data_IF_893152183471
#
_entry.id   IF_893152183471
#
_cell.length_a   1.000
_cell.length_b   1.000
_cell.length_c   1.000
_cell.angle_alpha   90.00
_cell.angle_beta   90.00
_cell.angle_gamma   90.00
#
_symmetry.space_group_name_H-M   'P 1'
#
loop_
_entity.id
_entity.type
_entity.pdbx_description
1 polymer ?
#
# COMPACT_ATOMS: atom_id res chain seq x y z
N UNK A 1 10.81 -27.79 28.35
CA UNK A 1 10.45 -26.24 27.76
C UNK A 1 9.60 -26.64 26.90
N UNK A 2 7.85 -25.85 27.14
CA UNK A 2 7.29 -26.08 25.99
C UNK A 2 7.70 -25.45 24.81
N UNK A 3 7.51 -25.83 23.40
CA UNK A 3 7.68 -24.58 22.26
C UNK A 3 6.97 -23.83 22.15
N UNK A 4 7.94 -22.63 21.04
CA UNK A 4 7.29 -21.43 21.47
C UNK A 4 6.30 -21.17 20.09
N UNK A 5 5.89 -20.23 19.80
CA UNK A 5 5.34 -19.91 18.79
C UNK A 5 4.59 -18.46 19.42
N UNK A 6 5.24 -17.49 17.50
CA UNK A 6 5.33 -15.78 17.92
C UNK A 6 3.61 -15.79 16.80
N UNK A 7 2.68 -15.73 17.09
CA UNK A 7 1.63 -14.98 16.92
C UNK A 7 1.78 -13.26 16.46
N UNK A 8 1.05 -13.43 15.04
CA UNK A 8 0.80 -11.88 14.54
C UNK A 8 -0.43 -11.81 15.49
N UNK A 9 -0.95 -11.33 16.48
CA UNK A 9 -1.36 -10.69 17.10
C UNK A 9 -2.11 -8.79 17.21
N UNK A 10 -3.13 -9.07 16.65
CA UNK A 10 -3.91 -7.39 16.50
C UNK A 10 -5.13 -7.19 17.42
N UNK A 11 -5.19 -7.95 18.61
CA UNK A 11 -6.09 -7.67 19.53
C UNK A 11 -7.81 -7.38 19.23
N UNK A 12 -7.82 -8.34 17.94
CA UNK A 12 -9.51 -8.51 17.11
C UNK A 12 -9.70 -10.12 17.71
N UNK A 13 -11.05 -10.33 17.47
CA UNK A 13 -11.74 -11.57 17.47
C UNK A 13 -10.98 -12.65 17.43
N UNK A 14 -10.41 -13.22 15.65
CA UNK A 14 -9.91 -13.93 15.67
C UNK A 14 -8.48 -14.40 16.20
N UNK A 15 -7.47 -13.21 16.49
CA UNK A 15 -6.48 -13.65 16.87
C UNK A 15 -6.56 -13.65 18.30
N UNK A 16 -7.20 -13.47 18.90
CA UNK A 16 -7.42 -13.44 20.20
C UNK A 16 -7.65 -14.92 20.81
N UNK A 17 -8.64 -15.84 20.04
CA UNK A 17 -8.97 -17.30 19.73
C UNK A 17 -8.02 -18.44 19.96
N UNK A 18 -6.83 -17.66 18.52
CA UNK A 18 -6.08 -18.38 18.34
C UNK A 18 -4.91 -18.75 19.32
N UNK A 19 -5.01 -17.76 20.48
CA UNK A 19 -3.87 -17.97 21.63
C UNK A 19 -4.44 -19.12 22.52
N UNK A 20 -5.37 -19.15 23.07
CA UNK A 20 -5.83 -20.51 24.11
C UNK A 20 -5.68 -21.58 22.72
N UNK A 21 -6.22 -21.55 21.53
CA UNK A 21 -6.41 -22.58 20.38
C UNK A 21 -5.38 -23.21 20.12
N UNK A 22 -3.92 -22.57 20.17
CA UNK A 22 -2.65 -23.02 19.97
C UNK A 22 -1.92 -23.56 21.06
N UNK A 23 -2.36 -23.48 22.31
CA UNK A 23 -1.82 -23.95 23.69
C UNK A 23 -3.08 -25.16 23.80
N UNK A 24 -4.11 -25.61 23.74
CA UNK A 24 -4.53 -26.78 23.94
C UNK A 24 -4.34 -27.84 22.56
N UNK A 25 -4.09 -27.34 21.24
CA UNK A 25 -3.84 -28.46 20.30
C UNK A 25 -2.39 -28.48 19.86
N UNK A 26 -1.69 -27.58 20.43
CA UNK A 26 -0.01 -27.89 20.27
C UNK A 26 0.51 -27.62 21.28
N UNK A 27 0.47 -27.73 22.38
CA UNK A 27 0.56 -27.24 23.92
C UNK A 27 2.33 -26.13 23.60
N UNK A 28 2.00 -25.22 22.73
CA UNK A 28 2.51 -24.13 22.62
C UNK A 28 2.86 -23.06 23.99
N UNK A 29 4.24 -22.44 24.18
CA UNK A 29 4.15 -20.70 24.79
C UNK A 29 3.90 -19.78 23.64
N UNK A 30 2.68 -19.21 23.92
CA UNK A 30 2.39 -18.27 22.94
C UNK A 30 2.75 -17.02 23.45
N UNK A 31 3.60 -16.42 22.42
CA UNK A 31 4.40 -14.99 22.33
C UNK A 31 3.34 -14.10 21.16
N UNK A 32 2.51 -13.05 22.02
CA UNK A 32 1.80 -12.29 21.06
C UNK A 32 2.54 -11.25 20.68
N UNK A 33 3.16 -10.93 19.22
CA UNK A 33 3.67 -9.93 18.46
C UNK A 33 2.65 -9.18 18.22
N UNK A 34 2.46 -7.75 18.79
CA UNK A 34 1.76 -6.34 17.88
C UNK A 34 2.51 -5.95 16.97
N UNK A 35 2.65 -5.55 16.18
CA UNK A 35 2.82 -4.84 14.81
C UNK A 35 2.46 -3.04 15.11
N UNK A 36 2.90 -2.19 15.63
CA UNK A 36 2.49 -0.57 14.78
C UNK A 36 2.84 -0.24 13.80
N UNK A 37 1.68 -0.17 13.08
CA UNK A 37 1.84 0.34 11.49
C UNK A 37 1.04 1.80 11.52
N UNK A 38 -0.03 2.24 12.60
CA UNK A 38 -0.34 3.22 12.70
C UNK A 38 -1.86 2.82 12.54
N UNK A 39 -2.66 1.78 13.01
CA UNK A 39 -3.42 1.33 12.93
C UNK A 39 -4.50 2.28 13.92
N UNK A 40 -3.73 2.86 14.73
CA UNK A 40 -4.76 4.18 15.86
C UNK A 40 -5.71 3.18 16.85
N UNK A 41 -5.15 2.13 17.38
CA UNK A 41 -5.14 1.24 17.90
C UNK A 41 -4.83 1.78 19.32
N UNK A 42 -5.80 0.87 20.56
CA UNK A 42 -4.94 1.26 22.24
C UNK A 42 -3.86 0.36 22.33
N UNK A 43 -3.34 0.16 21.89
CA UNK A 43 -1.85 -0.78 22.16
C UNK A 43 -1.71 -0.92 24.13
N UNK A 44 -1.93 -0.56 25.23
CA UNK A 44 -2.32 -0.99 26.10
C UNK A 44 -3.43 -2.02 26.40
N UNK A 45 -4.95 -1.25 25.91
CA UNK A 45 -5.97 -2.40 25.90
C UNK A 45 -5.75 -3.46 25.40
N UNK A 46 -4.46 -3.56 23.95
CA UNK A 46 -4.39 -4.75 23.05
C UNK A 46 -3.47 -5.99 23.87
N UNK A 47 -2.61 -5.00 24.46
CA UNK A 47 -1.60 -5.99 25.30
C UNK A 47 -1.77 -6.49 26.83
N UNK A 48 -2.75 -5.88 27.21
CA UNK A 48 -3.94 -6.33 28.28
C UNK A 48 -4.62 -7.67 27.97
N UNK A 49 -5.00 -7.36 26.77
CA UNK A 49 -6.06 -8.62 26.53
C UNK A 49 -5.40 -9.53 25.44
N UNK A 50 -3.90 -9.65 25.12
CA UNK A 50 -3.23 -10.13 25.14
C UNK A 50 -2.73 -11.28 26.02
N UNK A 51 -2.28 -10.43 27.00
CA UNK A 51 -2.07 -11.40 28.46
C UNK A 51 -3.26 -11.81 29.22
N UNK A 52 -4.84 -11.60 28.94
CA UNK A 52 -6.06 -12.25 29.31
C UNK A 52 -6.37 -13.07 28.53
N UNK A 53 -6.07 -13.23 27.33
CA UNK A 53 -6.21 -14.31 26.80
C UNK A 53 -5.21 -15.29 26.53
N UNK A 54 -4.36 -15.23 27.55
CA UNK A 54 -3.25 -16.22 27.72
C UNK A 54 -1.98 -16.78 27.17
N UNK A 55 -1.41 -15.28 26.32
CA UNK A 55 -0.11 -14.78 26.18
C UNK A 55 0.59 -14.99 27.12
N UNK A 56 1.77 -15.69 26.93
CA UNK A 56 2.95 -15.96 27.82
C UNK A 56 3.95 -14.45 28.06
N UNK A 57 3.59 -14.02 26.46
CA UNK A 57 4.80 -12.65 26.42
C UNK A 57 3.92 -12.09 25.18
N UNK A 58 4.24 -10.63 25.74
CA UNK A 58 3.68 -9.55 24.94
C UNK A 58 4.84 -8.74 24.08
N UNK A 59 5.05 -8.31 22.73
CA UNK A 59 5.96 -7.79 22.17
C UNK A 59 5.25 -6.98 21.58
N UNK A 60 5.59 -5.55 21.67
CA UNK A 60 5.04 -4.59 20.54
C UNK A 60 6.11 -3.94 20.19
N UNK A 61 6.07 -3.92 18.74
CA UNK A 61 6.68 -3.30 17.84
C UNK A 61 6.59 -2.14 17.32
N UNK A 62 7.15 -0.50 17.35
CA UNK A 62 6.56 0.41 16.60
C UNK A 62 7.50 0.38 15.41
N UNK A 63 6.29 0.12 13.96
CA UNK A 63 6.90 -0.27 12.74
C UNK A 63 6.52 1.15 11.88
N UNK A 64 6.13 2.46 12.11
CA UNK A 64 5.31 3.16 11.61
C UNK A 64 6.63 3.77 10.46
N UNK A 65 7.90 4.69 11.06
CA UNK A 65 8.67 4.65 10.52
C UNK A 65 9.40 3.73 9.47
N UNK A 66 9.31 2.35 9.81
CA UNK A 66 10.33 1.59 8.97
C UNK A 66 8.78 1.23 7.93
N UNK A 67 7.78 1.13 8.30
CA UNK A 67 6.53 0.98 7.39
C UNK A 67 6.63 1.84 6.25
N UNK A 68 6.78 3.22 6.52
CA UNK A 68 6.55 4.38 5.70
C UNK A 68 7.98 4.41 4.75
N UNK A 69 9.19 4.68 5.41
CA UNK A 69 10.18 4.68 4.61
C UNK A 69 11.03 3.50 3.88
N UNK A 70 10.75 2.41 4.15
CA UNK A 70 11.39 1.10 3.36
C UNK A 70 10.55 0.67 2.84
N UNK A 71 8.87 0.58 3.18
CA UNK A 71 8.20 0.05 2.41
C UNK A 71 6.98 1.02 1.43
N UNK A 72 6.50 1.80 1.75
CA UNK A 72 5.07 3.07 1.23
C UNK A 72 6.25 4.19 0.57
N UNK A 73 7.24 4.77 0.89
CA UNK A 73 8.16 5.50 -0.22
C UNK A 73 8.80 4.56 -1.04
N UNK A 74 9.18 3.36 -0.95
CA UNK A 74 9.72 2.59 -2.13
C UNK A 74 8.54 2.46 -3.02
N UNK A 75 7.49 1.79 -2.96
CA UNK A 75 6.73 2.04 -3.46
C UNK A 75 5.98 3.13 -4.42
N UNK A 76 5.84 4.16 -3.84
CA UNK A 76 5.27 5.41 -4.28
C UNK A 76 6.83 5.78 -5.13
N UNK A 77 7.96 5.93 -5.29
CA UNK A 77 8.97 5.89 -6.13
C UNK A 77 8.67 4.77 -7.12
N UNK A 78 8.18 3.31 -6.95
CA UNK A 78 8.44 2.94 -7.95
C UNK A 78 6.85 3.24 -9.17
N UNK A 79 6.23 4.12 -8.60
CA UNK A 79 4.67 4.48 -9.14
C UNK A 79 3.88 3.47 -9.01
N UNK A 80 3.92 2.57 -8.32
CA UNK A 80 3.44 0.93 -7.93
C UNK A 80 1.98 1.54 -7.30
N UNK A 81 1.04 1.16 -8.10
CA UNK A 81 -0.84 1.13 -7.77
C UNK A 81 -1.00 0.07 -8.77
N UNK A 82 -1.54 -0.85 -8.37
CA UNK A 82 -2.51 -2.13 -8.50
C UNK A 82 -3.24 -2.07 -9.19
N UNK A 83 -3.90 -2.48 -10.10
CA UNK A 83 -5.15 -2.35 -11.09
C UNK A 83 -5.32 -0.72 -10.92
N UNK A 84 -4.48 0.09 -11.20
CA UNK A 84 -4.58 1.58 -11.66
C UNK A 84 -5.24 2.21 -10.19
N UNK A 85 -5.27 1.54 -9.23
CA UNK A 85 -6.23 2.56 -8.10
C UNK A 85 -6.06 1.83 -6.26
N UNK A 86 -5.75 0.78 -6.18
CA UNK A 86 -5.55 0.31 -5.48
C UNK A 86 -3.80 0.57 -4.89
N UNK A 87 -3.77 1.73 -3.78
CA UNK A 87 -2.27 1.74 -3.71
C UNK A 87 -1.45 1.11 -2.04
N UNK A 88 -1.72 -0.22 -2.61
CA UNK A 88 -1.27 -1.21 -2.01
C UNK A 88 -0.91 -1.20 -0.05
N UNK A 89 -1.85 -0.57 0.55
CA UNK A 89 -1.81 -0.32 2.28
C UNK A 89 -1.64 -1.49 3.26
N UNK A 90 -3.00 -2.21 2.83
CA UNK A 90 -2.67 -3.58 3.75
C UNK A 90 -1.43 -4.74 2.70
N UNK A 91 -0.89 -4.60 1.83
CA UNK A 91 -0.38 -5.42 0.73
C UNK A 91 1.21 -5.13 1.43
N UNK A 92 1.18 -4.09 1.81
CA UNK A 92 2.75 -3.35 2.01
C UNK A 92 2.94 -3.32 3.74
N UNK A 93 1.94 -3.61 4.58
CA UNK A 93 1.97 -3.77 6.12
C UNK A 93 2.21 -5.05 6.53
N UNK A 94 1.91 -6.43 5.41
CA UNK A 94 1.95 -7.52 5.62
C UNK A 94 3.33 -7.89 5.66
N UNK A 95 4.92 -7.41 4.92
CA UNK A 95 5.78 -7.85 4.89
C UNK A 95 6.22 -7.30 5.54
N UNK A 96 6.21 -6.28 6.54
CA UNK A 96 7.06 -5.80 7.65
C UNK A 96 6.66 -6.53 8.73
N UNK A 97 5.32 -6.50 9.10
CA UNK A 97 4.89 -7.48 10.20
C UNK A 97 5.40 -8.48 10.40
N UNK A 98 5.63 -9.53 8.99
CA UNK A 98 5.65 -10.73 8.99
C UNK A 98 7.77 -10.78 9.29
N UNK A 99 8.45 -9.73 8.94
CA UNK A 99 9.94 -9.66 9.22
C UNK A 99 9.92 -9.60 10.69
N UNK A 100 8.72 -8.70 11.39
CA UNK A 100 9.39 -8.36 12.63
C UNK A 100 8.59 -9.88 13.79
N UNK A 101 8.28 -10.00 13.01
CA UNK A 101 7.45 -11.78 13.58
C UNK A 101 8.87 -12.68 13.66
N UNK A 102 9.22 -12.78 12.46
CA UNK A 102 10.28 -13.62 12.47
C UNK A 102 11.99 -13.76 12.89
N UNK A 103 12.03 -12.08 13.54
CA UNK A 103 13.00 -11.62 14.58
C UNK A 103 12.47 -11.85 15.98
N UNK A 104 11.72 -11.65 16.01
CA UNK A 104 11.09 -11.91 17.87
C UNK A 104 11.07 -13.66 17.63
N UNK A 105 10.58 -14.44 16.67
CA UNK A 105 10.30 -16.09 16.59
C UNK A 105 12.62 -15.69 16.96
N UNK A 106 13.13 -16.08 16.07
CA UNK A 106 14.73 -16.01 16.70
C UNK A 106 15.30 -15.49 17.84
N UNK A 107 14.33 -13.88 18.39
CA UNK A 107 15.10 -13.65 19.55
C UNK A 107 14.74 -14.40 21.01
N UNK A 108 13.50 -15.02 20.88
CA UNK A 108 12.94 -15.93 21.83
C UNK A 108 13.45 -17.48 21.51
N UNK A 109 13.60 -17.97 20.21
CA UNK A 109 13.92 -19.92 20.18
C UNK A 109 12.28 -20.12 19.77
N UNK A 110 11.54 -19.23 19.54
CA UNK A 110 10.23 -20.15 18.85
C UNK A 110 10.78 -20.76 17.89
N UNK A 111 9.95 -22.20 17.75
CA UNK A 111 10.30 -22.77 16.44
C UNK A 111 8.81 -22.85 15.28
N UNK A 112 7.67 -22.34 15.81
CA UNK A 112 6.83 -21.41 15.02
C UNK A 112 5.95 -20.37 14.81
N UNK A 113 5.82 -19.83 13.87
CA UNK A 113 5.04 -18.39 13.68
C UNK A 113 3.56 -18.77 13.36
N UNK A 114 2.56 -18.28 13.57
CA UNK A 114 1.05 -17.93 13.29
C UNK A 114 0.45 -16.68 12.79
N UNK A 115 -0.72 -16.88 12.28
CA UNK A 115 -1.36 -15.39 11.82
C UNK A 115 -2.84 -16.23 11.34
N UNK A 116 -3.74 -15.08 11.71
CA UNK A 116 -5.03 -15.34 12.11
C UNK A 116 -5.82 -14.94 10.68
N UNK A 117 -4.77 -14.79 9.61
CA UNK A 117 -5.48 -14.84 8.10
C UNK A 117 -6.41 -15.86 7.84
N UNK A 118 -7.38 -15.76 7.03
CA UNK A 118 -8.98 -16.42 6.72
C UNK A 118 -7.95 -17.18 5.23
N UNK A 119 -8.51 -18.28 4.97
CA UNK A 119 -8.12 -19.16 3.44
C UNK A 119 -8.24 -18.55 2.30
N UNK A 120 -9.21 -17.98 2.20
CA UNK A 120 -9.46 -16.83 1.24
C UNK A 120 -9.24 -15.76 1.23
N UNK A 121 -8.31 -15.00 1.70
CA UNK A 121 -7.94 -13.91 1.83
C UNK A 121 -6.21 -13.81 0.98
N UNK A 122 -6.36 -12.91 0.90
CA UNK A 122 -4.74 -12.40 0.36
C UNK A 122 -3.58 -12.69 1.42
N UNK A 123 -4.11 -12.30 2.68
CA UNK A 123 -3.10 -12.28 3.55
C UNK A 123 -2.11 -13.18 4.26
N UNK A 124 -3.20 -14.13 4.61
CA UNK A 124 -2.10 -15.95 4.30
C UNK A 124 -1.01 -15.99 3.54
N UNK A 125 -1.05 -15.41 2.24
CA UNK A 125 -0.48 -15.37 1.04
C UNK A 125 1.00 -14.95 1.44
N UNK A 126 0.67 -13.34 1.73
CA UNK A 126 1.47 -12.24 2.36
C UNK A 126 2.46 -12.85 3.19
N UNK A 127 2.08 -13.28 4.61
CA UNK A 127 2.34 -13.61 5.69
C UNK A 127 3.29 -14.86 5.17
N UNK A 128 2.83 -15.87 4.54
CA UNK A 128 3.36 -17.14 4.42
C UNK A 128 5.05 -17.21 2.97
N UNK A 129 4.76 -16.38 2.23
CA UNK A 129 5.59 -16.14 1.74
C UNK A 129 7.02 -15.35 2.20
N UNK A 130 6.56 -14.41 3.07
CA UNK A 130 7.66 -13.74 3.83
C UNK A 130 8.34 -14.71 4.63
N UNK A 131 7.89 -15.41 6.00
CA UNK A 131 8.15 -16.65 6.61
C UNK A 131 9.18 -17.63 5.74
N UNK A 132 8.68 -17.52 4.36
CA UNK A 132 9.49 -18.56 3.50
C UNK A 132 10.56 -18.13 2.98
N UNK A 133 10.57 -16.95 3.17
CA UNK A 133 11.62 -16.35 2.56
C UNK A 133 12.85 -16.16 3.64
N UNK A 134 12.07 -15.35 4.77
CA UNK A 134 13.49 -15.04 5.85
C UNK A 134 13.38 -16.15 6.93
N UNK A 135 12.94 -17.04 7.02
CA UNK A 135 13.29 -18.19 7.84
C UNK A 135 12.63 -19.58 7.58
N UNK A 136 12.68 -20.06 6.08
CA UNK A 136 12.22 -21.33 5.66
C UNK A 136 11.95 -22.73 7.00
N UNK A 137 12.64 -22.28 7.96
CA UNK A 137 12.61 -23.66 9.13
C UNK A 137 11.90 -24.06 9.94
N UNK A 138 11.03 -21.93 9.95
CA UNK A 138 10.13 -21.73 10.79
C UNK A 138 8.61 -22.90 10.82
N UNK A 139 7.80 -23.45 11.59
CA UNK A 139 6.40 -24.07 11.15
C UNK A 139 5.84 -22.71 10.88
N UNK A 140 4.70 -22.96 10.25
CA UNK A 140 3.86 -21.68 10.05
C UNK A 140 2.55 -23.02 10.62
N UNK A 141 1.93 -22.16 10.87
CA UNK A 141 0.46 -22.39 11.58
C UNK A 141 -0.52 -21.67 11.32
N UNK A 142 -1.57 -22.04 10.65
CA UNK A 142 -2.63 -21.00 9.73
C UNK A 142 -3.76 -21.60 10.68
N UNK A 143 -4.45 -21.30 11.62
CA UNK A 143 -5.87 -22.00 12.04
C UNK A 143 -7.06 -21.74 11.56
N UNK A 144 -7.26 -20.81 10.31
CA UNK A 144 -8.21 -20.88 9.61
C UNK A 144 -8.38 -21.59 8.63
N UNK A 145 -7.03 -23.13 8.45
CA UNK A 145 -7.20 -24.27 7.43
C UNK A 145 -7.14 -25.44 8.64
N UNK A 146 -6.89 -25.04 9.73
CA UNK A 146 -6.95 -26.81 10.71
C UNK A 146 -8.38 -26.67 11.76
N UNK A 147 -8.79 -25.61 12.61
CA UNK A 147 -9.75 -25.55 13.23
C UNK A 147 -11.08 -25.80 12.55
N UNK A 148 -12.10 -26.23 13.60
CA UNK A 148 -13.43 -26.60 12.98
C UNK A 148 -14.53 -25.51 13.09
N UNK A 149 -13.55 -24.03 13.72
CA UNK A 149 -15.07 -23.04 13.32
C UNK A 149 -14.80 -22.48 11.78
N UNK A 150 -16.46 -22.70 11.42
CA UNK A 150 -16.74 -21.98 10.51
C UNK A 150 -16.92 -20.75 9.91
N UNK A 151 -17.93 -19.66 10.94
CA UNK A 151 -18.55 -18.60 11.23
C UNK A 151 -17.84 -17.74 12.54
N UNK A 152 -18.19 -16.53 11.89
CA UNK A 152 -18.13 -15.39 13.43
C UNK A 152 -18.87 -15.80 14.79
N UNK A 153 -20.07 -16.58 14.39
CA UNK A 153 -21.12 -17.42 15.75
C UNK A 153 -19.89 -17.69 16.25
N UNK A 154 -19.68 -18.74 15.26
CA UNK A 154 -18.41 -20.09 16.34
C UNK A 154 -17.25 -19.50 16.78
N UNK A 155 -16.71 -18.34 16.45
CA UNK A 155 -15.61 -17.84 16.89
C UNK A 155 -16.03 -17.04 18.22
N UNK A 156 -17.25 -16.56 18.23
CA UNK A 156 -18.15 -15.29 19.42
C UNK A 156 -18.20 -16.99 20.93
N UNK A 157 -18.86 -18.01 20.30
CA UNK A 157 -19.02 -19.20 20.90
C UNK A 157 -17.72 -19.73 21.89
N UNK A 158 -16.63 -19.62 20.84
CA UNK A 158 -15.30 -20.32 21.40
C UNK A 158 -15.17 -19.40 22.40
N UNK A 159 -14.59 -17.97 22.00
CA UNK A 159 -14.49 -16.99 22.55
C UNK A 159 -14.93 -16.89 24.05
N UNK A 160 -16.59 -16.82 24.48
CA UNK A 160 -17.21 -16.99 25.66
C UNK A 160 -17.26 -18.25 26.23
N UNK A 161 -16.99 -19.45 25.79
CA UNK A 161 -16.41 -20.33 26.58
C UNK A 161 -14.73 -20.33 26.97
N UNK A 162 -14.19 -19.83 26.82
CA UNK A 162 -13.05 -19.44 26.71
C UNK A 162 -13.28 -17.88 28.04
N UNK A 163 -13.51 -17.57 28.16
CA UNK A 163 -13.55 -16.58 29.09
C UNK A 163 -13.05 -14.93 28.27
N UNK A 164 -12.66 -15.29 26.82
CA UNK A 164 -12.28 -14.01 26.31
C UNK A 164 -12.93 -12.43 25.84
N UNK A 165 -12.55 -11.54 26.38
CA UNK A 165 -13.10 -10.49 26.54
C UNK A 165 -13.37 -10.01 25.19
N UNK A 166 -14.44 -9.70 24.19
CA UNK A 166 -15.09 -9.93 22.85
C UNK A 166 -15.98 -8.47 23.36
N UNK A 167 -14.88 -7.58 22.59
CA UNK A 167 -15.87 -6.04 22.60
C UNK A 167 -16.39 -6.23 21.02
N UNK A 168 -16.98 -7.27 20.23
CA UNK A 168 -17.61 -7.36 19.47
C UNK A 168 -19.07 -7.63 19.31
N UNK A 169 -19.41 -6.36 19.06
CA UNK A 169 -21.13 -6.29 18.61
C UNK A 169 -21.26 -7.30 17.48
N UNK A 170 -22.16 -7.84 17.52
CA UNK A 170 -22.84 -8.96 16.45
C UNK A 170 -22.95 -7.55 15.16
N UNK A 171 -23.19 -6.20 15.33
CA UNK A 171 -23.19 -5.59 14.02
C UNK A 171 -22.27 -4.81 13.27
N UNK A 172 -20.57 -5.47 13.39
CA UNK A 172 -19.84 -5.52 12.76
C UNK A 172 -20.02 -5.39 11.20
N UNK A 173 -20.70 -4.85 10.38
CA UNK A 173 -20.84 -5.44 9.07
C UNK A 173 -19.70 -5.52 7.56
N UNK A 174 -18.76 -4.99 8.22
CA UNK A 174 -17.51 -4.15 7.48
C UNK A 174 -16.23 -4.85 8.50
N UNK A 175 -15.67 -5.82 7.67
CA UNK A 175 -14.33 -6.05 7.55
C UNK A 175 -13.02 -4.42 7.14
N UNK A 176 -12.52 -4.69 7.92
CA UNK A 176 -11.53 -3.28 8.08
C UNK A 176 -9.77 -3.41 8.17
N UNK A 177 -9.56 -3.15 7.67
CA UNK A 177 -8.05 -3.11 8.09
C UNK A 177 -7.60 -1.80 7.80
N UNK A 178 -6.80 -0.97 8.70
CA UNK A 178 -6.18 0.13 8.73
C UNK A 178 -4.75 -0.16 8.95
N UNK A 179 -3.99 1.23 8.56
CA UNK A 179 -2.61 1.71 9.00
C UNK A 179 -2.27 2.97 8.36
N UNK A 180 -1.11 3.53 9.02
CA UNK A 180 -0.86 5.01 8.68
C UNK A 180 -1.02 5.64 6.57
N UNK A 181 -0.99 3.96 6.22
CA UNK A 181 -1.29 4.33 4.57
C UNK A 181 -2.83 4.69 4.17
N UNK A 182 -3.50 4.11 4.75
CA UNK A 182 -5.06 3.33 4.17
C UNK A 182 -5.79 3.21 5.29
N UNK A 183 -7.27 2.54 5.01
CA UNK A 183 -8.20 1.82 5.65
C UNK A 183 -8.64 1.30 4.46
N UNK A 184 -9.00 -0.01 4.61
CA UNK A 184 -9.75 -0.37 3.49
C UNK A 184 -10.77 -1.30 4.25
N UNK A 185 -12.50 -1.42 3.81
CA UNK A 185 -13.49 -1.47 3.87
C UNK A 185 -13.90 -2.60 3.01
N UNK A 186 -14.42 -3.64 3.56
CA UNK A 186 -15.17 -5.40 2.82
C UNK A 186 -16.46 -5.95 3.74
N UNK A 187 -16.97 -6.22 2.84
CA UNK A 187 -17.92 -7.24 3.54
C UNK A 187 -19.41 -6.12 3.06
N UNK A 188 -20.21 -6.67 4.50
CA UNK A 188 -21.71 -5.89 3.95
C UNK A 188 -22.55 -5.57 2.80
N UNK A 189 -22.69 -4.67 2.22
CA UNK A 189 -23.45 -4.37 0.83
C UNK A 189 -22.51 -4.47 -0.10
N UNK A 190 -21.42 -4.18 0.21
CA UNK A 190 -20.33 -4.19 -0.42
C UNK A 190 -19.67 -5.28 -1.63
N UNK A 191 -20.37 -6.76 -0.91
CA UNK A 191 -20.38 -8.12 -1.43
C UNK A 191 -21.30 -7.75 -2.57
N UNK A 192 -22.49 -7.20 -2.85
CA UNK A 192 -23.02 -6.98 -4.12
C UNK A 192 -22.63 -5.96 -5.20
N UNK A 193 -21.99 -6.15 -6.20
CA UNK A 193 -20.88 -4.96 -6.64
C UNK A 193 -22.24 -4.33 -7.68
N UNK A 194 -23.52 -4.26 -7.40
CA UNK A 194 -24.14 -3.48 -7.69
C UNK A 194 -25.30 -2.32 -6.85
N UNK A 195 -24.50 -2.49 -5.31
CA UNK A 195 -24.96 -1.35 -4.45
C UNK A 195 -23.85 -0.44 -4.35
N UNK A 196 -23.87 0.83 -3.86
CA UNK A 196 -23.27 1.61 -4.18
C UNK A 196 -22.75 1.45 -2.42
N UNK A 197 -21.50 1.82 -1.95
CA UNK A 197 -21.00 2.06 -0.84
C UNK A 197 -21.69 3.22 0.30
N UNK A 198 -22.50 2.44 1.38
CA UNK A 198 -23.02 3.51 2.46
C UNK A 198 -22.28 4.71 2.69
N UNK A 199 -22.87 5.71 3.06
CA UNK A 199 -21.99 6.93 3.44
C UNK A 199 -20.90 6.90 5.20
N UNK A 200 -21.59 5.51 5.69
CA UNK A 200 -20.82 4.86 7.24
C UNK A 200 -20.13 3.61 6.43
N UNK A 201 -19.69 3.32 4.94
CA UNK A 201 -18.93 2.47 4.92
C UNK A 201 -17.46 3.57 5.22
N UNK A 202 -17.24 4.87 4.73
CA UNK A 202 -15.98 5.63 4.63
C UNK A 202 -15.86 6.55 6.22
N UNK A 203 -14.65 5.87 6.33
CA UNK A 203 -14.30 6.09 7.94
C UNK A 203 -13.42 7.68 8.05
N UNK A 204 -12.58 7.60 7.35
CA UNK A 204 -11.77 9.02 7.24
C UNK A 204 -11.72 10.05 6.43
N UNK A 205 -12.47 10.00 5.34
CA UNK A 205 -12.52 10.92 4.23
C UNK A 205 -13.98 11.25 4.27
N UNK A 206 -14.30 13.05 4.25
CA UNK A 206 -15.21 13.35 4.32
C UNK A 206 -16.03 13.32 3.20
N UNK A 207 -17.56 13.44 2.81
CA UNK A 207 -17.99 13.38 1.41
C UNK A 207 -17.46 14.66 0.57
N UNK A 208 -17.94 14.87 -0.59
CA UNK A 208 -17.97 15.78 -1.27
C UNK A 208 -18.43 16.88 -1.49
N UNK A 209 -19.92 16.55 -0.25
CA UNK A 209 -20.42 17.68 -0.15
C UNK A 209 -20.03 18.40 0.93
N UNK A 210 -19.41 17.81 2.72
CA UNK A 210 -19.33 18.52 3.46
C UNK A 210 -17.98 18.92 3.99
N UNK A 211 -17.61 18.77 2.22
CA UNK A 211 -15.71 19.17 2.18
C UNK A 211 -15.95 20.87 1.78
N UNK A 212 -14.48 21.57 2.33
CA UNK A 212 -14.85 22.96 2.36
C UNK A 212 -15.49 23.74 0.76
N UNK A 213 -15.90 24.66 0.79
CA UNK A 213 -16.74 25.41 -0.74
C UNK A 213 -15.34 25.91 -0.79
N UNK A 214 -14.31 26.17 -0.77
CA UNK A 214 -13.24 26.98 -1.44
C UNK A 214 -11.77 26.01 -1.42
N UNK A 215 -11.03 26.16 -2.71
CA UNK A 215 -9.86 25.70 -2.77
C UNK A 215 -8.90 25.59 -1.95
N UNK A 216 -8.06 24.15 -1.35
CA UNK A 216 -7.36 24.43 -0.26
C UNK A 216 -5.65 24.34 -1.53
N UNK A 217 -4.74 25.10 -1.42
CA UNK A 217 -3.36 24.74 -1.89
C UNK A 217 -2.29 24.34 -0.99
N UNK A 218 -1.62 22.80 -1.62
CA UNK A 218 -0.97 22.11 -0.98
C UNK A 218 0.98 21.65 -1.61
N UNK A 219 2.00 22.74 -1.01
CA UNK A 219 3.05 22.17 -1.89
C UNK A 219 3.47 21.20 -1.25
N UNK A 220 3.91 20.39 -1.91
CA UNK A 220 5.17 18.96 -1.26
C UNK A 220 6.50 19.12 -2.06
N UNK A 221 7.03 19.00 -1.27
CA UNK A 221 9.15 18.80 -1.49
C UNK A 221 9.19 17.68 -1.31
N UNK A 222 9.91 17.22 -2.28
CA UNK A 222 10.85 16.22 -2.74
C UNK A 222 12.53 16.36 -2.35
N UNK A 223 12.92 15.07 -2.37
CA UNK A 223 14.37 15.00 -2.29
C UNK A 223 14.54 13.25 -3.10
N UNK A 224 15.26 13.18 -4.17
CA UNK A 224 15.49 12.06 -4.81
C UNK A 224 13.97 11.01 -4.49
N UNK A 225 12.82 11.27 -4.82
CA UNK A 225 11.85 11.27 -5.05
C UNK A 225 11.15 10.80 -3.86
N UNK A 226 11.64 10.92 -2.25
CA UNK A 226 11.24 10.71 -1.26
C UNK A 226 10.46 12.03 -0.52
N UNK A 227 9.32 11.96 -0.35
CA UNK A 227 8.44 13.45 0.02
C UNK A 227 9.00 13.63 1.84
N UNK A 228 9.55 14.68 1.74
CA UNK A 228 9.95 15.66 2.83
C UNK A 228 9.81 16.39 3.47
N UNK A 229 8.79 17.17 3.13
CA UNK A 229 8.12 18.40 3.30
C UNK A 229 6.73 18.27 2.58
N UNK A 230 5.51 19.49 3.65
CA UNK A 230 4.45 20.51 3.14
C UNK A 230 4.94 21.71 3.80
N UNK A 231 3.98 21.97 2.22
CA UNK A 231 3.97 23.83 2.36
C UNK A 231 5.58 24.51 3.22
N UNK A 232 6.36 23.94 2.86
CA UNK A 232 7.70 24.33 2.69
C UNK A 232 8.12 23.75 4.16
N UNK A 233 7.53 23.31 4.97
CA UNK A 233 8.04 22.42 6.60
C UNK A 233 8.24 21.74 6.15
N UNK A 234 9.83 21.04 6.87
CA UNK A 234 10.38 19.73 6.73
C UNK A 234 9.72 19.41 7.49
N UNK A 235 9.10 17.76 7.21
CA UNK A 235 8.61 16.95 8.71
C UNK A 235 9.00 15.44 8.29
N UNK A 236 9.12 14.88 10.08
CA UNK A 236 9.74 13.19 9.53
C UNK A 236 8.58 12.48 8.89
N UNK A 237 8.77 10.99 8.05
CA UNK A 237 8.09 10.42 7.47
C UNK A 237 6.60 10.37 8.23
N UNK A 238 6.59 10.08 9.73
CA UNK A 238 4.91 9.95 10.20
C UNK A 238 4.25 11.09 10.23
N UNK A 239 4.75 12.26 10.34
CA UNK A 239 4.25 13.10 10.87
C UNK A 239 3.64 13.92 9.52
N UNK A 240 4.37 13.75 8.31
CA UNK A 240 3.97 14.15 6.89
C UNK A 240 3.06 13.40 6.52
N UNK A 241 2.90 11.98 6.59
CA UNK A 241 1.77 10.85 6.47
C UNK A 241 0.47 11.68 7.14
N UNK A 242 0.61 11.97 8.56
CA UNK A 242 -0.35 12.01 9.03
C UNK A 242 -0.67 13.70 9.01
N UNK A 243 -0.17 14.09 9.01
CA UNK A 243 -1.05 15.65 8.16
C UNK A 243 -1.44 15.56 6.44
N UNK A 244 -0.81 14.27 5.98
CA UNK A 244 -1.32 14.79 4.58
C UNK A 244 -2.59 14.04 4.48
N UNK A 245 -2.64 13.22 5.40
CA UNK A 245 -3.88 12.13 5.48
C UNK A 245 -4.96 13.07 5.91
N UNK A 246 -4.94 13.95 6.89
CA UNK A 246 -5.59 15.22 7.37
C UNK A 246 -5.69 16.17 6.35
N UNK A 247 -5.14 16.44 5.70
CA UNK A 247 -5.49 17.82 4.23
C UNK A 247 -6.62 16.24 3.20
N UNK A 248 -5.94 15.18 2.95
CA UNK A 248 -6.37 14.82 1.81
C UNK A 248 -8.32 14.36 2.43
N UNK A 249 -7.96 14.41 3.63
CA UNK A 249 -9.52 13.86 3.85
C UNK A 249 -10.46 15.11 4.15
N UNK A 250 -9.70 16.15 4.67
CA UNK A 250 -10.86 17.19 4.43
C UNK A 250 -10.94 17.59 3.83
N UNK A 251 -10.43 17.32 2.63
CA UNK A 251 -11.00 17.72 0.72
C UNK A 251 -11.25 16.64 0.13
N UNK A 252 -12.13 15.79 1.01
CA UNK A 252 -12.68 14.58 0.39
C UNK A 252 -11.78 13.79 -1.00
N UNK A 253 -10.32 14.16 -0.32
CA UNK A 253 -9.63 13.19 -1.62
C UNK A 253 -9.00 11.89 -1.28
N UNK A 254 -9.40 10.71 -1.95
CA UNK A 254 -8.64 9.39 -1.43
C UNK A 254 -9.60 8.52 -1.44
N UNK A 255 -10.88 8.78 -1.83
CA UNK A 255 -11.82 7.33 -1.78
C UNK A 255 -11.65 6.77 -3.04
N UNK A 256 -11.66 5.48 -3.08
CA UNK A 256 -11.72 4.45 -4.46
C UNK A 256 -12.49 3.63 -3.96
N UNK A 257 -13.19 3.11 -4.87
CA UNK A 257 -14.14 1.67 -5.14
C UNK A 257 -13.37 1.10 -6.09
N UNK A 258 -13.10 -0.22 -5.87
CA UNK A 258 -12.24 -1.24 -6.64
C UNK A 258 -12.97 -2.87 -6.54
N UNK A 259 -13.59 -3.37 -7.36
CA UNK A 259 -13.23 -4.63 -7.95
C UNK A 259 -12.52 -5.01 -8.50
N UNK A 260 -11.06 -6.01 -7.56
CA UNK A 260 -9.75 -6.29 -7.94
C UNK A 260 -9.85 -7.85 -8.21
N UNK A 261 -8.88 -8.31 -8.33
CA UNK A 261 -9.00 -9.91 -8.95
C UNK A 261 -7.47 -10.43 -7.43
N UNK A 262 -7.91 -11.10 -6.81
CA UNK A 262 -7.44 -11.48 -5.70
C UNK A 262 -6.08 -12.73 -6.24
N UNK A 263 -5.21 -12.90 -5.64
CA UNK A 263 -4.44 -13.84 -6.22
C UNK A 263 -4.30 -15.12 -6.02
N UNK A 264 -5.21 -15.38 -5.16
CA UNK A 264 -6.10 -16.65 -4.91
C UNK A 264 -6.99 -17.24 -6.02
N UNK A 265 -6.93 -16.13 -7.20
CA UNK A 265 -7.98 -16.30 -8.38
C UNK A 265 -9.26 -16.06 -8.35
N UNK A 266 -9.72 -15.23 -6.91
CA UNK A 266 -11.04 -14.88 -6.93
C UNK A 266 -11.30 -13.47 -7.11
N UNK A 267 -12.28 -13.08 -7.50
CA UNK A 267 -12.72 -11.35 -7.78
C UNK A 267 -13.64 -11.30 -6.25
N UNK A 268 -13.02 -9.64 -5.95
CA UNK A 268 -13.57 -9.33 -4.43
C UNK A 268 -13.71 -7.78 -4.82
N UNK A 269 -14.42 -6.72 -4.29
CA UNK A 269 -14.83 -5.57 -4.18
C UNK A 269 -14.33 -5.09 -3.40
N UNK A 270 -13.69 -3.99 -2.65
CA UNK A 270 -13.05 -3.88 -1.42
C UNK A 270 -13.13 -2.07 -1.67
N UNK A 271 -13.69 -1.13 -0.61
CA UNK A 271 -13.76 0.34 -0.63
C UNK A 271 -12.07 0.72 -0.10
N UNK A 272 -11.47 1.76 -0.46
CA UNK A 272 -10.41 2.29 0.14
C UNK A 272 -9.68 3.92 0.51
N UNK A 273 -9.86 4.02 1.47
CA UNK A 273 -9.53 5.70 1.69
C UNK A 273 -8.18 5.89 1.93
N UNK A 274 -7.35 6.19 1.12
CA UNK A 274 -6.24 6.30 1.38
C UNK A 274 -5.58 7.90 0.69
N UNK A 275 -6.28 9.29 1.69
CA UNK A 275 -6.23 10.58 1.25
C UNK A 275 -4.72 11.02 1.03
N UNK A 276 -3.75 11.00 2.43
CA UNK A 276 -2.33 11.11 2.02
C UNK A 276 -1.36 10.86 0.63
N UNK A 277 -1.94 9.22 0.45
CA UNK A 277 -1.20 8.73 -0.43
C UNK A 277 -1.33 9.16 -1.98
N UNK A 278 -3.01 9.43 -1.94
CA UNK A 278 -3.10 9.64 -3.48
C UNK A 278 -2.78 11.07 -3.77
N UNK A 279 -2.60 12.07 -2.39
CA UNK A 279 -2.09 13.81 -2.87
C UNK A 279 -0.19 13.05 -3.22
N UNK A 280 0.79 12.30 -2.41
CA UNK A 280 1.34 12.08 -2.55
C UNK A 280 1.68 11.26 -4.15
N UNK A 281 1.15 10.19 -4.13
CA UNK A 281 1.45 9.40 -5.75
C UNK A 281 0.95 10.64 -6.75
N UNK A 282 0.62 11.62 -6.85
CA UNK A 282 -0.34 12.43 -7.88
C UNK A 282 0.89 13.77 -7.80
N UNK A 283 1.12 14.47 -6.58
CA UNK A 283 2.29 14.94 -6.96
C UNK A 283 4.10 14.37 -7.46
N UNK A 284 4.11 13.27 -6.82
CA UNK A 284 5.31 13.01 -7.00
C UNK A 284 5.29 12.29 -8.82
N UNK A 285 4.60 11.50 -9.80
CA UNK A 285 4.11 11.66 -10.80
C UNK A 285 4.22 12.79 -11.33
N UNK A 286 4.13 14.00 -11.43
CA UNK A 286 4.03 15.35 -11.79
C UNK A 286 5.47 15.64 -11.42
N UNK A 287 6.28 15.57 -10.56
CA UNK A 287 7.43 15.60 -10.83
C UNK A 287 8.84 15.07 -11.74
N UNK A 288 8.17 13.52 -11.64
CA UNK A 288 8.77 13.01 -12.63
C UNK A 288 8.74 13.47 -14.16
N UNK A 289 7.57 13.44 -14.18
CA UNK A 289 7.14 13.86 -15.91
C UNK A 289 8.19 15.35 -15.99
N UNK A 290 8.41 16.01 -14.90
CA UNK A 290 9.36 17.00 -15.25
C UNK A 290 10.67 16.95 -15.31
N UNK A 291 11.03 15.54 -14.86
CA UNK A 291 12.96 15.20 -14.17
C UNK A 291 12.97 14.21 -15.13
N UNK A 292 11.96 13.17 -15.89
CA UNK A 292 12.87 12.04 -17.00
C UNK A 292 12.40 12.37 -17.91
N UNK A 293 13.31 11.79 -18.46
CA UNK A 293 13.45 11.19 -20.21
C UNK A 293 12.36 10.47 -20.63
N UNK A 294 12.10 10.57 -21.56
CA UNK A 294 11.04 9.63 -22.34
C UNK A 294 10.75 8.29 -22.24
N UNK A 295 11.95 7.91 -22.29
CA UNK A 295 12.25 6.38 -22.32
C UNK A 295 12.17 5.82 -21.06
N UNK A 296 13.14 6.63 -19.84
CA UNK A 296 13.35 6.29 -18.91
C UNK A 296 11.69 6.00 -18.27
N UNK A 297 10.39 7.50 -18.55
CA UNK A 297 9.52 7.70 -18.08
C UNK A 297 8.23 6.00 -18.72
N UNK A 298 8.84 6.26 -19.97
CA UNK A 298 7.92 5.35 -20.43
C UNK A 298 7.86 3.85 -20.24
N UNK A 299 9.51 3.34 -20.00
CA UNK A 299 9.38 1.95 -19.28
C UNK A 299 9.38 1.71 -17.69
N UNK A 300 9.26 2.89 -17.02
CA UNK A 300 9.11 3.21 -15.61
C UNK A 300 7.57 2.68 -14.92
N UNK A 301 6.58 3.31 -16.30
CA UNK A 301 5.40 2.60 -15.78
C UNK A 301 4.94 1.35 -15.91
N UNK A 302 5.82 0.70 -16.84
CA UNK A 302 5.25 -1.08 -17.00
C UNK A 302 6.09 -1.46 -15.65
N UNK A 303 7.56 -1.37 -14.99
CA UNK A 303 8.33 -1.36 -13.72
C UNK A 303 6.71 -1.12 -12.28
N UNK A 304 6.49 -0.14 -12.38
CA UNK A 304 6.04 0.22 -11.75
C UNK A 304 4.27 -0.75 -11.68
N UNK A 305 3.76 -1.42 -12.93
CA UNK A 305 2.91 -2.44 -12.70
C UNK A 305 3.31 -3.58 -12.44
N UNK A 306 4.47 -3.82 -12.48
CA UNK A 306 5.36 -4.95 -12.40
C UNK A 306 5.62 -5.58 -10.63
N UNK A 307 5.69 -4.16 -10.12
CA UNK A 307 6.19 -3.82 -9.06
C UNK A 307 4.82 -3.68 -7.61
N UNK A 308 3.76 -3.00 -8.82
CA UNK A 308 2.69 -3.34 -7.62
C UNK A 308 2.03 -4.59 -7.51
N UNK A 309 1.93 -5.65 -8.84
CA UNK A 309 1.80 -7.24 -8.41
C UNK A 309 2.74 -8.08 -7.20
N UNK A 310 3.74 -7.26 -7.59
CA UNK A 310 4.88 -8.19 -6.60
C UNK A 310 4.46 -7.70 -5.22
N UNK A 311 4.08 -6.47 -4.71
CA UNK A 311 3.26 -6.30 -3.98
C UNK A 311 2.17 -6.95 -3.36
N UNK A 312 1.22 -6.81 -4.49
CA UNK A 312 0.04 -7.29 -3.94
C UNK A 312 0.10 -8.65 -4.01
N UNK A 313 0.87 -9.35 -3.97
CA UNK A 313 1.11 -11.10 -3.87
C UNK A 313 1.91 -11.24 -3.40
N UNK A 314 2.81 -10.80 -2.55
CA UNK A 314 3.82 -10.57 -1.39
C UNK A 314 4.36 -11.32 -1.76
N UNK A 315 5.12 -11.18 -2.89
CA UNK A 315 6.42 -11.04 -3.32
C UNK A 315 7.76 -10.33 -3.25
N UNK A 316 7.55 -9.68 -2.01
CA UNK A 316 8.47 -8.69 -1.41
C UNK A 316 9.96 -8.81 -1.31
N UNK A 317 10.04 -10.23 -0.67
CA UNK A 317 11.21 -10.75 -0.38
C UNK A 317 11.89 -11.44 -1.40
N UNK A 318 12.13 -11.31 -2.53
CA UNK A 318 12.28 -11.83 -4.25
C UNK A 318 13.72 -11.04 -4.44
N UNK A 319 14.05 -11.58 -5.47
CA UNK A 319 15.42 -11.67 -6.23
C UNK A 319 14.45 -10.10 -7.34
N UNK A 320 13.39 -10.58 -8.05
CA UNK A 320 12.67 -9.45 -8.66
C UNK A 320 12.53 -8.33 -8.57
N UNK A 321 11.99 -8.48 -7.49
CA UNK A 321 11.76 -6.46 -6.57
C UNK A 321 12.62 -6.15 -6.32
N UNK A 322 14.17 -7.13 -5.95
CA UNK A 322 15.12 -5.70 -5.43
C UNK A 322 15.77 -5.87 -6.50
N UNK A 323 15.52 -6.53 -7.82
CA UNK A 323 16.14 -5.97 -9.13
C UNK A 323 15.53 -4.74 -9.79
N UNK A 324 13.87 -4.52 -9.48
CA UNK A 324 13.17 -3.70 -9.58
C UNK A 324 13.40 -1.78 -8.85
N UNK A 325 13.73 -2.33 -7.63
CA UNK A 325 14.50 -1.45 -6.30
C UNK A 325 15.34 -0.83 -7.32
N UNK A 326 16.61 -1.57 -7.37
CA UNK A 326 17.96 -0.90 -7.71
C UNK A 326 18.04 0.07 -9.40
N UNK A 327 16.47 -0.61 -10.57
CA UNK A 327 16.17 0.58 -11.27
C UNK A 327 15.48 1.44 -10.89
N UNK A 328 14.55 1.15 -10.06
CA UNK A 328 13.78 2.34 -9.57
C UNK A 328 14.74 3.92 -8.30
N UNK A 329 15.56 2.97 -7.83
CA UNK A 329 16.53 4.31 -7.31
C UNK A 329 17.15 5.00 -8.16
N UNK A 330 17.77 4.55 -9.41
CA UNK A 330 18.45 4.84 -10.36
C UNK A 330 17.61 5.99 -11.19
N UNK A 331 15.96 5.78 -11.06
CA UNK A 331 15.22 6.46 -12.03
C UNK A 331 15.03 8.22 -10.82
N UNK A 332 15.07 7.77 -9.73
CA UNK A 332 14.88 8.59 -8.63
C UNK A 332 15.72 9.86 -8.36
N UNK A 333 17.19 9.52 -8.92
CA UNK A 333 18.49 10.11 -7.88
C UNK A 333 18.03 11.66 -8.70
N UNK A 334 17.03 11.92 -9.37
CA UNK A 334 17.20 13.50 -9.96
C UNK A 334 15.90 13.58 -9.76
N UNK A 335 15.07 13.14 -9.01
CA UNK A 335 13.84 13.70 -8.63
C UNK A 335 13.43 14.28 -7.40
N UNK A 336 13.64 15.65 -7.68
CA UNK A 336 13.89 16.84 -6.37
C UNK A 336 13.21 17.94 -6.57
N UNK A 337 12.43 18.56 -6.03
CA UNK A 337 11.69 19.72 -6.24
C UNK A 337 10.56 19.92 -5.48
N UNK A 338 9.78 20.77 -5.90
CA UNK A 338 8.34 20.95 -5.65
C UNK A 338 7.58 20.46 -6.80
N UNK A 339 5.73 20.72 -6.07
CA UNK A 339 4.76 20.44 -6.90
C UNK A 339 3.89 21.00 -5.80
N UNK A 340 2.87 21.81 -6.63
CA UNK A 340 1.90 22.34 -5.70
C UNK A 340 0.36 22.28 -6.54
N UNK A 341 -0.48 21.49 -5.47
CA UNK A 341 -1.72 20.86 -5.67
C UNK A 341 -2.55 22.02 -5.51
N UNK A 342 -3.81 21.92 -5.95
CA UNK A 342 -4.95 22.38 -5.76
C UNK A 342 -6.38 21.65 -5.22
N UNK A 343 -6.33 21.82 -4.30
CA UNK A 343 -7.90 20.43 -3.58
C UNK A 343 -8.71 21.02 -3.70
N UNK A 344 -10.22 20.56 -4.56
CA UNK A 344 -11.13 21.12 -4.02
C UNK A 344 -12.36 20.04 -4.23
N UNK A 345 -12.83 18.97 -2.93
CA UNK A 345 -14.34 18.35 -3.65
C UNK A 345 -14.08 17.29 -4.01
N UNK A 346 -12.74 16.29 -3.13
CA UNK A 346 -12.05 14.95 -4.31
C UNK A 346 -11.78 15.39 -5.45
N UNK A 347 -11.68 16.78 -6.03
CA UNK A 347 -10.81 17.39 -7.16
C UNK A 347 -9.36 17.36 -6.81
N UNK A 348 -8.54 16.92 -7.37
CA UNK A 348 -6.94 17.71 -7.25
C UNK A 348 -6.57 18.37 -8.62
N UNK A 349 -6.18 19.05 -8.51
CA UNK A 349 -5.73 19.73 -9.73
C UNK A 349 -4.00 20.09 -9.31
N UNK A 350 -3.23 19.88 -10.40
CA UNK A 350 -2.12 20.67 -10.62
C UNK A 350 -1.45 22.14 -10.74
N UNK A 351 -1.16 22.45 -9.56
CA UNK A 351 -0.77 24.03 -10.32
C UNK A 351 0.66 24.84 -10.03
N UNK A 352 1.36 24.24 -10.00
CA UNK A 352 2.46 24.03 -10.21
C UNK A 352 3.76 23.32 -9.61
N UNK A 353 4.88 22.84 -10.37
CA UNK A 353 5.92 22.35 -10.52
C UNK A 353 7.17 22.88 -10.29
N UNK A 354 8.41 22.95 -10.13
CA UNK A 354 9.65 23.35 -9.89
C UNK A 354 11.02 22.21 -9.53
N UNK A 355 11.76 22.32 -10.25
CA UNK A 355 12.81 21.55 -10.20
C UNK A 355 14.12 21.69 -10.78
N UNK A 356 15.40 21.83 -9.69
CA UNK A 356 16.80 22.45 -10.57
C UNK A 356 16.96 21.12 -11.48
N UNK A 357 16.25 19.95 -11.62
CA UNK A 357 16.90 19.00 -12.62
C UNK A 357 15.44 18.48 -13.98
N UNK A 358 14.79 19.75 -13.74
CA UNK A 358 13.73 19.97 -15.19
C UNK A 358 14.63 19.62 -16.31
N UNK A 359 14.23 18.96 -17.06
CA UNK A 359 14.29 19.05 -18.18
C UNK A 359 12.79 19.38 -19.79
N UNK A 360 12.17 20.42 -18.75
CA UNK A 360 10.92 21.23 -19.16
C UNK A 360 12.11 22.29 -19.18
N UNK A 361 12.40 23.02 -20.60
CA UNK A 361 13.10 24.09 -21.07
C UNK A 361 11.86 25.28 -21.48
N UNK A 362 11.87 25.96 -21.36
CA UNK A 362 11.07 27.32 -21.66
C UNK A 362 11.39 28.05 -23.05
N UNK A 363 12.67 28.05 -23.30
CA UNK A 363 13.48 28.38 -24.36
C UNK A 363 13.55 27.00 -25.66
N UNK A 364 13.27 25.80 -25.06
CA UNK A 364 13.07 25.12 -26.40
C UNK A 364 11.29 24.72 -26.39
N UNK A 365 10.45 24.65 -25.21
CA UNK A 365 9.20 24.13 -25.42
C UNK A 365 8.07 25.40 -25.77
N UNK A 366 8.90 26.51 -25.64
CA UNK A 366 7.65 28.08 -26.19
C UNK A 366 7.70 27.89 -27.72
N UNK A 367 6.62 28.57 -27.82
CA UNK A 367 5.76 28.73 -29.46
C UNK A 367 7.05 30.21 -29.87
N UNK A 368 7.59 30.92 -29.18
CA UNK A 368 8.46 31.59 -29.68
C UNK A 368 10.01 31.38 -30.39
N UNK A 369 10.60 31.47 -31.69
CA UNK A 369 11.46 31.20 -32.28
C UNK A 369 12.55 31.19 -31.43
N UNK A 370 13.50 29.91 -30.61
CA UNK A 370 14.79 30.42 -30.32
C UNK A 370 15.69 29.67 -30.83
N UNK A 371 16.98 30.35 -30.25
CA UNK A 371 18.14 29.99 -31.02
C UNK A 371 18.79 28.75 -31.03
N UNK A 372 18.23 27.96 -30.11
CA UNK A 372 18.50 27.10 -29.47
C UNK A 372 18.20 25.76 -30.15
N UNK A 373 17.02 25.20 -31.07
CA UNK A 373 16.52 24.57 -31.88
C UNK A 373 16.50 25.14 -33.06
N UNK A 374 16.93 25.03 -34.38
CA UNK A 374 16.33 24.87 -35.81
C UNK A 374 15.44 24.08 -35.90
N UNK A 375 14.49 24.38 -36.61
CA UNK A 375 13.11 23.80 -37.00
C UNK A 375 13.36 22.58 -38.15
N UNK A 376 14.63 22.69 -38.96
CA UNK A 376 14.85 22.37 -40.18
C UNK A 376 15.50 21.22 -39.43
N UNK A 377 15.86 20.92 -38.78
CA UNK A 377 16.48 19.22 -38.07
C UNK A 377 14.99 18.26 -38.10
N UNK A 378 13.93 19.15 -38.42
CA UNK A 378 13.10 17.93 -37.88
C UNK A 378 12.86 17.53 -39.22
N UNK A 379 12.78 18.12 -40.44
CA UNK A 379 13.24 17.53 -41.81
C UNK A 379 13.51 16.21 -41.83
N UNK A 380 14.73 16.57 -42.31
CA UNK A 380 15.81 15.09 -41.93
C UNK A 380 15.46 14.08 -40.98
N UNK A 381 14.81 14.35 -39.86
CA UNK A 381 14.73 13.36 -38.36
C UNK A 381 13.23 12.90 -39.40
N UNK A 382 12.50 13.54 -39.88
CA UNK A 382 11.31 12.89 -39.39
C UNK A 382 11.18 11.98 -40.97
N UNK A 383 12.28 12.16 -42.37
CA UNK A 383 12.59 11.39 -43.31
C UNK A 383 12.67 9.94 -42.84
N UNK A 384 13.54 10.10 -42.38
CA UNK A 384 14.52 9.00 -41.79
C UNK A 384 13.83 8.05 -41.22
N UNK A 385 12.63 8.97 -39.79
CA UNK A 385 11.77 7.60 -38.86
C UNK A 385 11.17 7.10 -40.13
N UNK A 386 10.40 8.04 -40.92
CA UNK A 386 9.30 7.87 -41.87
C UNK A 386 9.59 6.62 -42.37
N UNK A 387 10.54 6.06 -43.22
CA UNK A 387 11.07 5.15 -44.19
C UNK A 387 10.39 4.11 -44.07
N UNK A 388 10.58 3.00 -43.02
CA UNK A 388 9.48 1.95 -43.04
C UNK A 388 8.13 1.91 -42.79
N UNK A 389 7.16 2.93 -43.21
CA UNK A 389 6.08 3.37 -43.21
C UNK A 389 6.10 3.92 -44.68
N UNK A 390 6.79 4.67 -45.30
CA UNK A 390 6.75 5.04 -46.67
C UNK A 390 7.15 3.54 -47.49
N UNK A 391 8.02 2.49 -46.92
CA UNK A 391 8.27 1.09 -47.70
C UNK A 391 6.96 0.25 -47.83
N UNK A 392 6.52 0.34 -46.27
CA UNK A 392 5.06 -0.24 -46.13
C UNK A 392 3.95 0.12 -47.29
N UNK A 393 3.92 1.78 -47.46
CA UNK A 393 2.68 2.00 -48.60
C UNK A 393 2.90 1.60 -49.98
N UNK A 394 4.50 1.74 -50.38
CA UNK A 394 5.09 1.48 -51.71
C UNK A 394 4.65 0.13 -51.91
N UNK A 395 4.78 -1.01 -51.24
CA UNK A 395 4.96 -2.25 -50.94
C UNK A 395 3.19 -3.00 -51.12
N UNK A 396 2.56 -2.40 -50.64
CA UNK A 396 0.79 -1.86 -50.98
C UNK A 396 0.14 -1.82 -51.97
N UNK A 397 0.38 -0.34 -52.29
CA UNK A 397 0.50 -0.08 -53.77
C UNK A 397 1.05 -0.73 -55.39
N UNK A 398 2.28 -1.55 -55.00
CA UNK A 398 2.19 -2.37 -55.99
C UNK A 398 1.63 -3.80 -56.03
N UNK A 399 1.09 -4.04 -54.91
CA UNK A 399 0.62 -5.71 -55.01
C UNK A 399 -1.12 -4.93 -55.48
N UNK A 400 -1.83 -3.68 -55.22
CA UNK A 400 -2.51 -3.52 -55.32
C UNK A 400 -2.73 -2.86 -57.05
N UNK A 401 -1.94 -3.38 -57.78
CA UNK A 401 -1.93 -2.63 -59.23
C UNK A 401 -1.50 -4.54 -59.77
#
# INVERSE_FOLDING_TARGET
>A
MPEKVVLAYSGGLDTSIIIPWLKENYSYDVIAMVGDVGQGDDLEAVVEKAYATGASKVVVADLREEFLTEYVFRALQAGAVYEHKYLLGTSLARPVIAKHQVEVANREGATAVAHGCTGKGNDQVRFELAYQSLAPELKVIAPWREWTLKSREDCLDYAEQHGIPVAASREKIHSRDRNLWHISHEGGELEDAGNAPLDSTWQLIRSPQEAPDHAEQVAFGFEKGIPISVNGTKLDPVSLVELLNEIGARNAVGRVDLVENRFVGIKSRGCYETPGGTLLITAHRELEALCLERDVAHFKQHVGLKYAELVYFGLWFTPLREALDAFVETTQKDITGSVKLSLYKGTVAVVGRESEYSLYRTDLAGFTMGENYDQKDAEGFIRILGLPARSRARARMEIAR
#
